data_IF_310176257980
#
_entry.id   IF_310176257980
#
_cell.length_a   1.000
_cell.length_b   1.000
_cell.length_c   1.000
_cell.angle_alpha   90.00
_cell.angle_beta   90.00
_cell.angle_gamma   90.00
#
_symmetry.space_group_name_H-M   'P 1'
#
loop_
_entity.id
_entity.type
_entity.pdbx_description
1 polymer ?
#
# COMPACT_ATOMS: atom_id res chain seq x y z
N UNK A 1 -14.89 18.23 2.16
CA UNK A 1 -15.08 16.71 1.88
C UNK A 1 -13.86 16.31 1.64
N UNK A 2 -13.45 16.65 0.45
CA UNK A 2 -11.88 15.99 -0.26
C UNK A 2 -10.97 16.09 0.40
N UNK A 3 -10.30 17.22 0.76
CA UNK A 3 -9.36 17.68 1.67
C UNK A 3 -9.39 16.62 2.77
N UNK A 4 -10.46 16.23 3.89
CA UNK A 4 -10.19 15.81 4.79
C UNK A 4 -9.82 14.26 4.38
N UNK A 5 -10.49 13.72 3.28
CA UNK A 5 -10.23 12.11 2.96
C UNK A 5 -9.36 11.85 2.47
N UNK A 6 -8.78 13.28 1.51
CA UNK A 6 -7.72 12.80 1.30
C UNK A 6 -6.27 13.00 2.50
N UNK A 7 -6.44 13.66 3.99
CA UNK A 7 -5.91 13.93 4.74
C UNK A 7 -5.98 12.45 5.63
N UNK A 8 -6.47 11.60 5.94
CA UNK A 8 -6.92 10.30 6.32
C UNK A 8 -6.41 9.29 5.35
N UNK A 9 -6.62 9.72 3.78
CA UNK A 9 -5.62 8.39 2.95
C UNK A 9 -4.21 8.79 3.12
N UNK A 10 -3.84 9.87 3.83
CA UNK A 10 -1.98 10.08 3.69
C UNK A 10 -1.70 9.55 5.13
N UNK A 11 -2.41 9.96 5.62
CA UNK A 11 -2.39 9.46 7.62
C UNK A 11 -1.70 7.76 7.31
N UNK A 12 -3.03 7.13 6.86
CA UNK A 12 -3.28 5.95 6.69
C UNK A 12 -2.06 4.86 5.61
N UNK A 13 -1.45 5.93 4.66
CA UNK A 13 -0.55 5.13 4.09
C UNK A 13 0.58 5.30 4.67
N UNK A 14 1.10 6.33 5.55
CA UNK A 14 2.25 6.56 6.06
C UNK A 14 2.03 5.65 7.13
N UNK A 15 0.89 5.11 8.11
CA UNK A 15 1.03 3.89 9.11
C UNK A 15 0.80 2.61 8.38
N UNK A 16 0.87 2.56 7.34
CA UNK A 16 0.84 0.96 6.56
C UNK A 16 2.28 1.11 5.94
N UNK A 17 2.98 2.08 5.41
CA UNK A 17 4.36 1.93 5.43
C UNK A 17 5.08 1.45 6.19
N UNK A 18 5.34 2.38 7.75
CA UNK A 18 5.52 2.03 9.03
C UNK A 18 5.38 0.53 9.44
N UNK A 19 4.26 0.18 9.70
CA UNK A 19 3.79 -1.43 9.97
C UNK A 19 4.75 -2.40 8.82
N UNK A 20 4.63 -2.29 7.56
CA UNK A 20 4.89 -3.28 6.54
C UNK A 20 6.49 -3.16 6.94
N UNK A 21 7.42 -1.85 7.28
CA UNK A 21 9.01 -1.74 7.06
C UNK A 21 9.24 -2.50 8.55
N UNK A 22 8.32 -2.29 9.74
CA UNK A 22 8.52 -2.92 10.82
C UNK A 22 8.36 -4.90 10.81
N UNK A 23 7.41 -5.16 9.97
CA UNK A 23 7.04 -6.62 9.55
C UNK A 23 8.63 -7.34 8.89
N UNK A 24 8.94 -6.07 7.93
CA UNK A 24 10.18 -6.64 6.95
C UNK A 24 11.32 -6.62 7.81
N UNK A 25 11.54 -5.95 8.86
CA UNK A 25 12.47 -6.01 9.69
C UNK A 25 12.82 -6.70 10.45
N UNK A 26 11.33 -7.47 11.63
CA UNK A 26 11.27 -8.53 12.09
C UNK A 26 11.83 -10.24 11.28
N UNK A 27 11.43 -9.92 10.26
CA UNK A 27 10.85 -10.79 9.52
C UNK A 27 13.03 -11.57 8.84
N UNK A 28 13.91 -9.95 8.57
CA UNK A 28 14.84 -10.32 8.39
C UNK A 28 15.68 -11.13 9.93
N UNK A 29 15.62 -10.24 11.07
CA UNK A 29 16.09 -10.46 12.29
C UNK A 29 15.51 -12.26 12.67
N UNK A 30 14.56 -12.37 12.50
CA UNK A 30 13.99 -13.83 12.39
C UNK A 30 14.57 -14.95 11.58
N UNK A 31 14.67 -14.57 10.51
CA UNK A 31 15.45 -15.02 9.09
C UNK A 31 16.95 -15.51 9.35
N UNK A 32 17.66 -14.40 9.83
CA UNK A 32 19.12 -14.29 10.79
C UNK A 32 19.04 -15.32 12.32
N UNK A 33 17.67 -15.86 12.91
CA UNK A 33 18.26 -16.62 14.15
C UNK A 33 18.37 -15.79 14.82
N UNK A 34 17.99 -14.51 14.64
CA UNK A 34 18.40 -13.13 16.12
C UNK A 34 17.11 -13.26 17.11
N UNK A 35 15.76 -13.44 16.51
CA UNK A 35 14.50 -13.48 16.85
C UNK A 35 13.52 -14.61 16.97
N UNK A 36 12.86 -15.04 18.24
CA UNK A 36 12.46 -15.90 18.34
C UNK A 36 10.62 -15.55 17.60
N UNK A 37 9.78 -16.23 16.90
CA UNK A 37 8.62 -15.89 16.60
C UNK A 37 7.72 -15.31 17.71
N UNK A 38 7.21 -14.09 17.89
CA UNK A 38 6.10 -13.94 18.58
C UNK A 38 4.57 -13.48 18.54
N UNK A 39 3.68 -13.73 19.63
CA UNK A 39 2.40 -13.30 19.06
C UNK A 39 2.52 -11.91 18.07
N UNK A 40 3.28 -11.05 18.33
CA UNK A 40 3.54 -9.82 17.26
C UNK A 40 3.90 -10.15 15.72
N UNK A 41 4.40 -11.10 15.87
CA UNK A 41 4.78 -11.86 13.87
C UNK A 41 3.74 -11.82 13.51
N UNK A 42 2.54 -12.29 14.18
CA UNK A 42 1.17 -12.69 13.61
C UNK A 42 0.25 -12.21 13.37
N UNK A 43 0.17 -10.80 14.64
CA UNK A 43 -0.54 -9.56 14.73
C UNK A 43 -0.51 -8.29 13.88
N UNK A 44 0.94 -7.88 13.57
CA UNK A 44 1.74 -7.43 12.63
C UNK A 44 0.87 -7.21 11.08
N UNK A 45 0.92 -8.28 10.46
CA UNK A 45 0.66 -8.52 9.15
C UNK A 45 -0.86 -8.17 9.45
N UNK A 46 -1.77 -8.76 10.06
CA UNK A 46 -3.23 -8.54 10.19
C UNK A 46 -3.91 -7.33 10.03
N UNK A 47 -3.25 -6.26 10.80
CA UNK A 47 -2.93 -4.45 11.30
C UNK A 47 -2.38 -4.17 10.00
N UNK A 48 -1.62 -4.20 9.69
CA UNK A 48 -0.66 -4.19 7.82
C UNK A 48 -1.81 -4.20 7.00
N UNK A 49 -2.73 -5.34 6.89
CA UNK A 49 -3.66 -5.81 6.09
C UNK A 49 -5.30 -4.73 6.05
N UNK A 50 -5.35 -4.70 7.15
CA UNK A 50 -6.62 -3.91 7.88
C UNK A 50 -6.27 -2.43 7.33
N UNK A 51 -5.38 -1.46 7.48
CA UNK A 51 -4.67 -0.61 7.44
C UNK A 51 -4.69 0.06 5.60
N UNK A 52 -4.44 -1.38 4.95
CA UNK A 52 -4.22 -1.39 3.37
C UNK A 52 -5.79 -1.55 2.95
N UNK A 53 -6.68 -1.84 3.44
CA UNK A 53 -8.09 -1.90 3.39
C UNK A 53 -8.72 -0.69 3.54
N UNK A 54 -8.56 0.38 4.41
CA UNK A 54 -8.68 1.26 5.28
C UNK A 54 -8.17 2.42 3.68
N UNK A 55 -7.11 2.44 3.43
CA UNK A 55 -6.88 3.07 2.62
C UNK A 55 -6.62 3.20 1.54
N UNK A 56 -7.58 1.71 0.71
CA UNK A 56 -8.18 1.64 -0.72
C UNK A 56 -9.48 1.94 -0.69
N UNK A 57 -10.13 1.64 0.53
CA UNK A 57 -11.37 2.32 0.49
C UNK A 57 -11.45 3.79 0.56
N UNK A 58 -10.74 4.55 0.82
CA UNK A 58 -10.13 5.91 0.86
C UNK A 58 -10.04 6.43 -0.36
N UNK A 59 -8.82 5.60 -0.66
CA UNK A 59 -8.19 5.73 -2.20
C UNK A 59 -8.91 5.41 -3.05
N UNK A 60 -10.29 5.01 -3.32
CA UNK A 60 -11.13 4.76 -4.01
C UNK A 60 -12.43 5.97 -4.38
N UNK A 61 -12.51 6.28 -3.08
CA UNK A 61 -13.36 7.47 -3.33
C UNK A 61 -13.10 8.49 -3.61
N UNK A 62 -11.77 8.80 -3.61
CA UNK A 62 -10.74 9.83 -4.40
C UNK A 62 -10.52 9.71 -5.48
N UNK A 63 -10.55 8.52 -5.96
CA UNK A 63 -10.66 7.80 -7.18
C UNK A 63 -11.54 8.35 -7.78
N UNK A 64 -12.48 8.16 -7.62
CA UNK A 64 -14.11 8.66 -8.02
C UNK A 64 -13.97 10.20 -8.31
N UNK A 65 -14.01 10.54 -6.72
CA UNK A 65 -13.86 12.05 -6.86
C UNK A 65 -13.49 12.82 -8.05
N UNK A 66 -12.43 12.29 -8.45
CA UNK A 66 -11.29 13.03 -9.01
C UNK A 66 -11.57 12.51 -10.44
N UNK A 67 -12.31 11.44 -10.99
CA UNK A 67 -12.73 10.80 -12.71
C UNK A 67 -14.00 12.15 -12.40
N UNK A 68 -14.52 12.34 -11.25
CA UNK A 68 -16.51 13.40 -12.09
C UNK A 68 -15.89 14.64 -12.17
N UNK A 69 -14.69 15.25 -11.24
CA UNK A 69 -13.88 16.60 -11.90
C UNK A 69 -13.60 16.74 -13.20
N UNK A 70 -12.79 15.77 -13.63
CA UNK A 70 -12.68 15.41 -15.22
C UNK A 70 -13.78 15.36 -16.28
N UNK A 71 -15.02 14.91 -15.87
CA UNK A 71 -15.99 14.84 -16.23
C UNK A 71 -16.89 16.24 -17.20
N UNK A 72 -16.73 17.20 -15.87
CA UNK A 72 -17.69 18.38 -15.83
C UNK A 72 -16.99 19.84 -16.55
N UNK A 73 -16.10 19.39 -17.65
CA UNK A 73 -15.96 19.88 -18.93
C UNK A 73 -15.52 21.32 -18.66
N UNK A 74 -14.50 21.48 -17.94
CA UNK A 74 -13.48 22.67 -17.43
C UNK A 74 -11.88 22.49 -18.76
N UNK A 75 -12.33 21.95 -19.67
CA UNK A 75 -11.33 21.09 -20.54
C UNK A 75 -10.42 21.75 -21.52
N UNK A 76 -9.95 22.90 -21.26
CA UNK A 76 -9.90 23.96 -22.33
C UNK A 76 -8.68 24.67 -22.33
N UNK A 77 -7.15 24.34 -21.51
CA UNK A 77 -6.24 24.59 -22.05
C UNK A 77 -5.12 23.70 -21.73
N UNK A 78 -5.32 22.89 -20.99
CA UNK A 78 -4.18 21.83 -20.50
C UNK A 78 -4.39 20.05 -20.96
N UNK A 79 -5.01 20.26 -21.80
CA UNK A 79 -5.44 18.56 -22.58
C UNK A 79 -4.17 17.35 -22.17
N UNK A 80 -2.75 17.81 -22.35
CA UNK A 80 -1.94 16.54 -21.87
C UNK A 80 -1.71 16.41 -20.46
N UNK A 81 -1.80 17.43 -19.44
CA UNK A 81 -1.96 17.36 -18.38
C UNK A 81 -2.75 16.15 -17.58
N UNK A 82 -3.94 16.65 -18.25
CA UNK A 82 -5.59 16.22 -17.96
C UNK A 82 -5.26 14.47 -18.34
N UNK A 83 -4.56 14.34 -19.21
CA UNK A 83 -4.45 12.74 -19.76
C UNK A 83 -3.47 12.11 -19.11
N UNK A 84 -2.45 12.57 -18.73
CA UNK A 84 -1.15 12.51 -17.59
C UNK A 84 -1.87 11.87 -16.33
N UNK A 85 -2.95 12.78 -15.95
CA UNK A 85 -3.49 13.00 -14.34
C UNK A 85 -4.38 11.49 -14.42
N UNK A 86 -5.16 11.28 -15.67
CA UNK A 86 -6.05 9.98 -15.70
C UNK A 86 -5.18 8.71 -15.66
N UNK A 87 -3.97 8.80 -16.22
CA UNK A 87 -3.48 7.55 -16.20
C UNK A 87 -2.69 7.53 -14.97
N UNK A 88 -2.48 8.28 -14.66
CA UNK A 88 -1.77 8.73 -12.92
C UNK A 88 -2.45 8.02 -11.98
N UNK A 89 -3.61 8.03 -11.92
CA UNK A 89 -4.97 7.57 -10.72
C UNK A 89 -5.10 6.27 -11.28
N UNK A 90 -5.25 5.94 -12.60
CA UNK A 90 -5.46 4.36 -12.81
C UNK A 90 -4.03 3.76 -12.22
N UNK A 91 -2.87 3.81 -13.21
CA UNK A 91 -1.82 3.13 -12.43
C UNK A 91 -1.67 2.93 -11.06
N UNK A 92 -1.79 4.04 -10.38
CA UNK A 92 -2.07 4.01 -8.58
C UNK A 92 -3.27 3.09 -8.39
N UNK A 93 -4.05 3.20 -8.29
CA UNK A 93 -5.55 2.68 -8.09
C UNK A 93 -5.09 1.05 -8.34
N UNK A 94 -4.39 0.88 -9.71
CA UNK A 94 -3.90 -0.86 -10.04
C UNK A 94 -2.82 -1.32 -9.08
N UNK A 95 -1.99 -0.58 -8.64
CA UNK A 95 -0.74 -1.04 -7.57
C UNK A 95 -1.70 -0.79 -6.31
N UNK A 96 -2.13 -0.24 -5.58
CA UNK A 96 -3.14 -0.41 -4.49
C UNK A 96 -3.47 -1.58 -4.52
N UNK A 97 -4.64 -1.95 -5.67
CA UNK A 97 -5.09 -3.26 -5.46
C UNK A 97 -4.17 -4.64 -5.48
N UNK A 98 -3.20 -4.50 -6.32
CA UNK A 98 -1.55 -5.07 -6.04
C UNK A 98 -1.66 -5.53 -4.57
N UNK A 99 -1.30 -4.20 -4.03
CA UNK A 99 -0.69 -4.15 -2.80
C UNK A 99 -1.04 -5.21 -1.66
N UNK A 100 -2.35 -4.77 -1.99
CA UNK A 100 -4.06 -5.33 -1.00
C UNK A 100 -4.04 -6.75 -1.05
N UNK A 101 -3.87 -7.19 -2.47
CA UNK A 101 -4.09 -8.50 -2.70
C UNK A 101 -2.85 -9.56 -2.03
N UNK A 102 -1.66 -9.07 -2.05
CA UNK A 102 -0.23 -9.53 -1.55
C UNK A 102 -0.36 -9.26 -0.35
N UNK A 103 -0.24 -8.30 0.65
CA UNK A 103 -0.36 -8.26 1.95
C UNK A 103 -1.77 -9.21 2.32
N UNK A 104 -2.75 -9.45 1.40
CA UNK A 104 -3.48 -10.47 2.25
C UNK A 104 -3.33 -11.58 2.79
N UNK A 105 -2.44 -12.08 1.55
CA UNK A 105 -1.98 -13.26 1.08
C UNK A 105 -0.59 -13.62 2.36
N UNK A 106 0.11 -12.79 2.26
CA UNK A 106 1.00 -12.40 3.36
C UNK A 106 0.35 -12.75 4.88
N UNK A 107 -0.51 -11.62 5.00
CA UNK A 107 -1.52 -12.36 6.20
C UNK A 107 -1.93 -13.82 6.45
N UNK A 108 -2.96 -14.53 5.74
CA UNK A 108 -3.24 -15.72 5.52
C UNK A 108 -2.20 -16.71 5.85
N UNK A 109 -1.27 -16.70 5.05
CA UNK A 109 0.17 -17.37 5.86
C UNK A 109 0.69 -17.19 7.28
N UNK A 110 0.91 -16.35 7.48
CA UNK A 110 1.31 -15.84 8.47
C UNK A 110 0.36 -16.41 10.24
N UNK A 111 -0.85 -16.78 9.83
CA UNK A 111 -2.24 -17.05 10.40
C UNK A 111 -1.78 -18.83 10.26
N UNK A 112 -0.68 -19.05 9.02
CA UNK A 112 -1.43 -20.65 9.67
C UNK A 112 -0.19 -21.06 10.32
N UNK A 113 -0.38 -22.63 10.58
CA UNK A 113 0.61 -23.36 11.34
C UNK A 113 1.82 -23.78 10.87
N UNK A 114 2.59 -23.29 10.52
CA UNK A 114 3.49 -23.34 9.58
C UNK A 114 4.87 -22.93 10.62
N UNK A 115 6.24 -24.08 10.09
CA UNK A 115 7.42 -23.57 11.06
C UNK A 115 7.75 -22.35 10.95
N UNK A 116 8.45 -21.63 12.23
CA UNK A 116 8.61 -20.30 12.74
C UNK A 116 9.50 -19.74 11.27
N UNK A 117 10.47 -20.50 10.82
CA UNK A 117 11.50 -20.37 9.78
C UNK A 117 10.68 -20.10 8.46
N UNK A 118 9.15 -21.10 7.98
CA UNK A 118 8.67 -20.39 6.97
C UNK A 118 7.68 -19.15 7.55
N UNK A 119 7.45 -18.97 8.31
CA UNK A 119 6.40 -18.04 8.71
C UNK A 119 7.70 -16.75 8.28
N UNK A 120 8.58 -16.53 9.31
CA UNK A 120 9.50 -15.46 8.16
C UNK A 120 10.30 -15.16 7.16
N UNK A 121 10.51 -16.82 6.22
CA UNK A 121 10.57 -16.38 4.93
C UNK A 121 9.14 -15.90 4.30
N UNK A 122 7.97 -16.20 4.67
CA UNK A 122 6.95 -16.02 3.70
C UNK A 122 6.44 -14.27 4.01
N UNK A 123 6.50 -14.29 4.97
CA UNK A 123 6.43 -12.58 6.04
C UNK A 123 7.52 -11.75 5.42
N UNK A 124 8.46 -12.20 5.32
CA UNK A 124 9.29 -11.30 4.36
C UNK A 124 9.21 -11.27 2.65
N UNK A 125 8.99 -12.11 2.26
CA UNK A 125 8.65 -12.17 0.79
C UNK A 125 7.31 -11.09 0.44
N UNK A 126 6.17 -11.51 0.87
CA UNK A 126 4.72 -11.05 1.18
C UNK A 126 4.64 -9.32 1.47
N UNK A 127 5.37 -9.21 2.47
CA UNK A 127 5.23 -7.70 3.19
C UNK A 127 6.85 -7.00 2.47
N UNK A 128 7.47 -7.50 2.11
CA UNK A 128 8.59 -7.19 1.13
C UNK A 128 8.06 -6.75 -0.59
N UNK A 129 7.74 -7.08 -1.04
CA UNK A 129 6.39 -7.25 -2.91
C UNK A 129 5.67 -6.21 -2.04
N UNK A 130 5.12 -5.84 -1.02
CA UNK A 130 3.90 -4.80 -0.18
C UNK A 130 4.89 -3.51 -0.10
N UNK A 131 5.97 -3.65 0.67
CA UNK A 131 6.57 -2.79 0.82
C UNK A 131 7.36 -1.70 -0.26
N UNK A 132 8.03 -2.85 -1.24
CA UNK A 132 8.12 -2.00 -2.66
C UNK A 132 6.86 -1.28 -3.41
N UNK A 133 6.22 -2.06 -3.74
CA UNK A 133 4.39 -1.60 -4.49
C UNK A 133 4.18 -0.09 -3.48
N UNK A 134 3.92 -0.05 -2.28
CA UNK A 134 3.90 0.79 -1.62
C UNK A 134 4.84 2.14 -1.78
N UNK A 135 5.85 1.89 -1.87
CA UNK A 135 7.35 2.91 -2.43
C UNK A 135 6.84 3.54 -3.27
N UNK A 136 7.13 2.28 -4.54
CA UNK A 136 7.03 2.60 -6.15
C UNK A 136 5.60 3.71 -5.95
N UNK A 137 4.40 2.53 -5.76
CA UNK A 137 2.66 4.05 -5.22
C UNK A 137 3.13 5.63 -5.20
N UNK A 138 3.95 5.57 -4.01
CA UNK A 138 4.52 7.00 -3.55
C UNK A 138 5.32 7.77 -4.58
N UNK A 139 6.15 7.14 -4.88
CA UNK A 139 6.95 7.84 -5.86
C UNK A 139 6.99 8.39 -7.26
N UNK A 140 5.86 7.64 -7.74
CA UNK A 140 5.14 7.84 -8.90
C UNK A 140 4.56 9.75 -9.21
N UNK A 141 4.36 9.42 -8.22
CA UNK A 141 3.41 10.86 -8.36
C UNK A 141 4.85 12.37 -8.21
N UNK A 142 6.07 11.86 -7.29
CA UNK A 142 7.12 12.71 -7.11
C UNK A 142 7.77 12.75 -8.46
N UNK A 143 8.14 11.57 -9.31
CA UNK A 143 9.11 11.68 -10.69
C UNK A 143 8.35 12.13 -11.68
N UNK A 144 7.22 12.54 -11.84
CA UNK A 144 6.62 12.83 -13.13
C UNK A 144 6.08 14.55 -12.73
N UNK A 145 6.25 15.05 -11.40
CA UNK A 145 6.76 16.67 -11.46
C UNK A 145 8.04 16.81 -11.63
N UNK A 146 9.10 15.89 -12.03
CA UNK A 146 10.44 16.26 -12.18
C UNK A 146 11.21 16.46 -13.69
N UNK A 147 10.32 15.70 -14.40
CA UNK A 147 10.56 15.45 -15.58
C UNK A 147 9.47 16.29 -16.43
#
# INVERSE_FOLDING_TARGET
MKGFILILHIITSIMAFIITGIILFRAIGGLLKKYELKQLDVKLPFVATILLYLQFVLGTILFIMYMVEFSSGEVNVYQNQVLKGRFWAVEHFILMVFTLVVSHIGWIFAKSNHTPRLIFKKNFLYFGIACTMITVSMVMNIVRYAI
#
